data_IF_473212007628
#
_entry.id   IF_473212007628
#
_cell.length_a   1.000
_cell.length_b   1.000
_cell.length_c   1.000
_cell.angle_alpha   90.00
_cell.angle_beta   90.00
_cell.angle_gamma   90.00
#
_symmetry.space_group_name_H-M   'P 1'
#
loop_
_entity.id
_entity.type
_entity.pdbx_description
1 polymer ?
#
# COMPACT_ATOMS: atom_id res chain seq x y z
N UNK A 1 4.06 -8.74 -21.17
CA UNK A 1 4.02 -7.72 -20.21
C UNK A 1 3.90 -6.46 -21.07
N UNK A 2 3.08 -5.32 -20.71
CA UNK A 2 2.63 -4.43 -21.78
C UNK A 2 3.57 -3.21 -20.87
N UNK A 3 4.82 -3.02 -21.27
CA UNK A 3 5.23 -1.75 -20.84
C UNK A 3 4.82 -0.41 -21.43
N UNK A 4 4.44 0.68 -20.47
CA UNK A 4 3.92 2.06 -20.86
C UNK A 4 5.23 2.85 -20.71
N UNK A 5 5.28 2.86 -21.90
CA UNK A 5 6.97 3.67 -22.04
C UNK A 5 6.69 5.07 -21.83
N UNK A 6 7.04 6.29 -21.52
CA UNK A 6 7.24 7.30 -20.65
C UNK A 6 6.23 8.52 -20.78
N UNK A 7 5.55 8.08 -22.00
CA UNK A 7 5.13 9.22 -22.69
C UNK A 7 3.56 9.19 -22.65
N UNK A 8 3.11 7.56 -22.91
CA UNK A 8 1.71 6.69 -23.08
C UNK A 8 1.27 7.40 -21.69
N UNK A 9 1.26 8.80 -21.64
CA UNK A 9 -0.63 8.90 -20.42
C UNK A 9 -0.99 8.19 -21.01
N UNK A 10 -1.65 6.87 -19.89
CA UNK A 10 -3.09 6.48 -19.97
C UNK A 10 -4.23 7.66 -19.82
N UNK A 11 -4.31 8.16 -21.16
CA UNK A 11 -5.59 8.93 -21.36
C UNK A 11 -6.58 8.00 -21.64
N UNK A 12 -7.94 8.28 -22.04
CA UNK A 12 -8.84 7.91 -22.17
C UNK A 12 -8.93 6.92 -23.32
N UNK A 13 -8.02 6.99 -24.35
CA UNK A 13 -7.25 6.11 -25.81
C UNK A 13 -6.72 4.86 -25.27
N UNK A 14 -5.59 5.24 -24.11
CA UNK A 14 -5.01 4.06 -23.32
C UNK A 14 -5.66 3.30 -22.86
N UNK A 15 -6.89 3.70 -21.89
CA UNK A 15 -7.91 2.18 -21.34
C UNK A 15 -8.36 1.64 -22.48
N UNK A 16 -9.07 2.70 -23.53
CA UNK A 16 -9.68 1.79 -24.83
C UNK A 16 -8.77 1.16 -25.15
N UNK A 17 -7.69 1.07 -25.17
CA UNK A 17 -6.78 0.18 -25.77
C UNK A 17 -6.42 -1.22 -25.21
N UNK A 18 -6.37 -0.93 -23.79
CA UNK A 18 -6.33 -1.81 -22.33
C UNK A 18 -7.57 -2.98 -22.32
N UNK A 19 -8.70 -1.81 -22.26
CA UNK A 19 -9.88 -2.75 -22.78
C UNK A 19 -10.12 -4.47 -23.37
N UNK A 20 -9.26 -4.30 -24.08
CA UNK A 20 -9.69 -5.37 -25.50
C UNK A 20 -8.61 -6.45 -24.74
N UNK A 21 -7.78 -6.39 -23.57
CA UNK A 21 -6.66 -7.21 -23.00
C UNK A 21 -7.53 -7.14 -21.56
N UNK A 22 -7.84 -7.11 -20.86
CA UNK A 22 -8.00 -6.79 -19.31
C UNK A 22 -8.31 -8.48 -19.03
N UNK A 23 -8.94 -9.43 -19.77
CA UNK A 23 -9.05 -11.02 -19.07
C UNK A 23 -7.70 -11.58 -19.33
N UNK A 24 -6.52 -11.10 -20.64
CA UNK A 24 -5.29 -11.56 -20.28
C UNK A 24 -4.35 -11.01 -19.96
N UNK A 25 -4.46 -9.39 -19.29
CA UNK A 25 -3.48 -8.88 -18.42
C UNK A 25 -3.00 -9.32 -17.58
N UNK A 26 -1.55 -9.82 -17.00
CA UNK A 26 -1.30 -10.74 -16.06
C UNK A 26 -0.41 -9.58 -15.16
N UNK A 27 -0.08 -8.23 -16.09
CA UNK A 27 1.17 -7.25 -15.42
C UNK A 27 0.91 -5.58 -15.91
N UNK A 28 1.06 -4.91 -15.08
CA UNK A 28 0.67 -3.49 -15.58
C UNK A 28 1.66 -2.76 -14.79
N UNK A 29 2.48 -2.21 -15.26
CA UNK A 29 3.54 -1.40 -14.62
C UNK A 29 3.36 0.39 -15.10
N UNK A 30 2.80 1.22 -14.08
CA UNK A 30 2.23 2.67 -14.94
C UNK A 30 3.06 3.45 -14.78
N UNK A 31 4.43 3.79 -15.38
CA UNK A 31 5.26 4.99 -15.24
C UNK A 31 4.86 6.49 -14.92
N UNK A 32 5.49 7.25 -14.01
CA UNK A 32 5.06 8.38 -13.68
C UNK A 32 3.67 8.93 -13.80
N UNK A 33 2.76 9.09 -13.21
CA UNK A 33 1.08 9.01 -13.51
C UNK A 33 0.66 10.95 -12.30
N UNK A 34 0.10 10.88 -12.94
CA UNK A 34 -0.58 12.08 -12.08
C UNK A 34 -1.83 12.26 -12.18
N UNK A 35 -2.62 11.26 -12.45
CA UNK A 35 -4.71 11.24 -12.22
C UNK A 35 -4.82 9.61 -11.62
N UNK A 36 -5.86 10.24 -10.79
CA UNK A 36 -6.18 9.01 -9.58
C UNK A 36 -7.11 8.15 -9.50
N UNK A 37 -7.80 7.98 -10.74
CA UNK A 37 -9.18 7.52 -10.87
C UNK A 37 -8.88 5.86 -11.92
N UNK A 38 -7.74 5.99 -12.47
CA UNK A 38 -7.18 4.90 -13.58
C UNK A 38 -6.99 4.10 -12.88
N UNK A 39 -6.09 3.99 -12.00
CA UNK A 39 -5.13 2.73 -11.55
C UNK A 39 -6.43 1.93 -10.76
N UNK A 40 -7.40 2.24 -10.18
CA UNK A 40 -8.54 1.86 -9.40
C UNK A 40 -9.67 0.56 -11.01
N UNK A 41 -9.55 1.40 -12.04
CA UNK A 41 -10.35 1.01 -13.26
C UNK A 41 -9.78 -0.37 -13.25
N UNK A 42 -8.51 0.02 -13.71
CA UNK A 42 -7.18 -1.36 -13.93
C UNK A 42 -7.55 -2.75 -13.20
N UNK A 43 -8.03 -2.20 -11.82
CA UNK A 43 -8.01 -3.48 -10.77
C UNK A 43 -9.47 -3.53 -10.94
N UNK A 44 -10.27 -3.13 -11.34
CA UNK A 44 -12.14 -3.28 -11.83
C UNK A 44 -12.10 -4.51 -12.34
N UNK A 45 -11.36 -4.10 -13.70
CA UNK A 45 -11.65 -4.61 -14.89
C UNK A 45 -10.57 -6.19 -15.31
N UNK A 46 -9.67 -6.04 -14.50
CA UNK A 46 -9.00 -7.21 -15.21
C UNK A 46 -8.77 -8.14 -14.54
N UNK A 47 -9.07 -9.42 -14.53
CA UNK A 47 -9.13 -10.83 -13.87
C UNK A 47 -8.07 -11.51 -14.05
N UNK A 48 -7.41 -11.44 -14.48
CA UNK A 48 -6.14 -12.20 -14.18
C UNK A 48 -4.75 -11.37 -14.01
N UNK A 49 -4.89 -10.21 -13.54
CA UNK A 49 -3.83 -9.35 -13.21
C UNK A 49 -2.87 -9.73 -11.69
N UNK A 50 -1.88 -10.27 -12.13
CA UNK A 50 -0.95 -10.71 -11.11
C UNK A 50 -0.15 -9.78 -9.89
N UNK A 51 0.04 -8.65 -11.02
CA UNK A 51 1.35 -7.51 -10.55
C UNK A 51 0.43 -6.05 -11.27
N UNK A 52 0.21 -5.19 -9.94
CA UNK A 52 0.17 -4.14 -10.39
C UNK A 52 1.12 -2.53 -9.74
N UNK A 53 1.60 -1.82 -10.00
CA UNK A 53 2.44 -0.29 -9.30
C UNK A 53 2.97 0.10 -10.68
N UNK A 54 3.74 0.81 -9.51
CA UNK A 54 5.49 1.54 -11.11
C UNK A 54 6.26 0.49 -11.36
N UNK A 55 7.19 0.50 -12.25
CA UNK A 55 8.15 0.38 -12.52
C UNK A 55 9.34 0.86 -12.11
N UNK A 56 9.89 0.04 -11.01
CA UNK A 56 11.06 0.62 -10.13
C UNK A 56 12.51 0.59 -10.69
N UNK A 57 12.79 0.34 -11.58
CA UNK A 57 13.99 -0.22 -12.67
C UNK A 57 14.66 1.52 -12.89
N UNK A 58 14.17 2.57 -13.18
CA UNK A 58 14.95 3.63 -13.82
C UNK A 58 14.75 4.77 -13.12
N UNK A 59 14.33 5.19 -12.60
CA UNK A 59 13.29 6.45 -11.90
C UNK A 59 13.85 6.72 -10.63
N UNK A 60 14.37 8.20 -10.36
CA UNK A 60 15.07 8.79 -9.17
C UNK A 60 13.99 9.16 -8.25
N UNK A 61 13.98 8.48 -7.25
CA UNK A 61 12.77 8.28 -5.95
C UNK A 61 11.81 9.21 -6.04
N UNK A 62 11.11 8.88 -5.63
CA UNK A 62 9.44 10.05 -5.67
C UNK A 62 8.12 10.06 -7.28
N UNK A 63 8.31 9.31 -7.91
CA UNK A 63 7.62 8.83 -8.97
C UNK A 63 6.82 7.56 -8.70
N UNK A 64 6.44 6.99 -7.90
CA UNK A 64 5.62 6.01 -7.47
C UNK A 64 4.04 6.52 -7.93
N UNK A 65 3.47 5.59 -8.06
CA UNK A 65 2.05 5.34 -8.70
C UNK A 65 1.09 5.80 -6.95
N UNK A 66 0.50 6.73 -7.36
CA UNK A 66 -0.21 7.20 -6.19
C UNK A 66 -1.76 7.29 -6.32
N UNK A 67 -2.61 6.90 -5.13
CA UNK A 67 -3.83 6.87 -5.18
C UNK A 67 -4.54 7.32 -4.15
N UNK A 68 -5.12 7.75 -4.51
CA UNK A 68 -6.21 9.07 -2.84
C UNK A 68 -7.03 7.64 -2.56
N UNK A 69 -7.13 8.02 -1.34
CA UNK A 69 -7.90 6.77 -0.40
C UNK A 69 -9.25 6.51 -0.61
N UNK A 70 -9.92 7.63 -0.76
CA UNK A 70 -10.93 7.57 -1.43
C UNK A 70 -11.93 6.75 -2.36
N UNK A 71 -10.62 7.32 -3.67
CA UNK A 71 -10.76 6.55 -4.92
C UNK A 71 -10.26 5.14 -4.60
N UNK A 72 -8.92 4.91 -4.12
CA UNK A 72 -8.71 3.53 -3.78
C UNK A 72 -9.68 2.52 -3.12
N UNK A 73 -10.57 3.26 -2.04
CA UNK A 73 -11.20 2.22 -1.05
C UNK A 73 -12.18 1.67 -2.35
N UNK A 74 -12.77 2.69 -3.25
CA UNK A 74 -14.17 2.23 -4.38
C UNK A 74 -14.95 1.71 -3.71
N UNK A 75 -14.99 2.50 -2.99
CA UNK A 75 -16.66 2.35 -1.83
C UNK A 75 -18.26 2.82 -2.41
N UNK A 76 -19.06 1.49 -2.84
CA UNK A 76 -20.59 2.40 -3.18
C UNK A 76 -20.93 2.51 -1.98
N UNK A 77 -21.59 3.90 -2.47
CA UNK A 77 -22.00 4.70 -1.38
C UNK A 77 -23.88 3.81 -1.06
N UNK A 78 -24.28 3.65 -2.51
CA UNK A 78 -25.56 3.16 -2.64
C UNK A 78 -25.78 1.75 -2.10
N UNK A 79 -25.05 0.59 -2.43
CA UNK A 79 -24.26 -0.71 -1.72
C UNK A 79 -24.21 -0.64 -0.72
N UNK A 80 -23.85 0.20 0.00
CA UNK A 80 -22.75 -0.07 1.67
C UNK A 80 -21.74 -0.53 1.42
N UNK A 81 -20.98 -0.88 0.79
CA UNK A 81 -20.26 -1.95 -0.03
C UNK A 81 -18.51 -1.50 -0.73
N UNK A 82 -17.58 -2.12 -0.47
CA UNK A 82 -16.35 -2.24 -1.44
C UNK A 82 -16.74 -3.28 -2.79
N UNK A 83 -16.80 -2.09 -3.68
CA UNK A 83 -17.36 -2.63 -5.23
C UNK A 83 -16.22 -4.12 -5.30
N UNK A 84 -16.51 -5.17 -5.99
CA UNK A 84 -15.18 -6.13 -5.67
C UNK A 84 -14.54 -5.81 -7.08
N UNK A 85 -12.93 -5.81 -7.28
CA UNK A 85 -12.20 -6.07 -8.00
C UNK A 85 -12.01 -7.54 -8.65
N UNK A 86 -11.93 -7.20 -9.80
CA UNK A 86 -12.05 -8.56 -10.51
C UNK A 86 -10.65 -9.36 -10.16
N UNK A 87 -9.59 -8.84 -10.32
CA UNK A 87 -7.84 -9.32 -9.60
C UNK A 87 -7.90 -10.07 -7.99
N UNK A 88 -8.73 -10.10 -7.00
CA UNK A 88 -8.70 -9.57 -5.91
C UNK A 88 -7.79 -11.14 -5.63
N UNK A 89 -8.58 -12.29 -6.37
CA UNK A 89 -7.72 -13.58 -5.84
C UNK A 89 -6.74 -14.20 -7.47
N UNK A 90 -6.01 -12.91 -7.99
CA UNK A 90 -5.32 -13.15 -8.77
C UNK A 90 -4.38 -11.95 -8.49
N UNK A 91 -4.31 -11.26 -7.89
CA UNK A 91 -2.93 -10.27 -7.29
C UNK A 91 -2.25 -10.81 -6.26
N UNK A 92 -0.58 -10.50 -6.87
CA UNK A 92 0.30 -11.15 -5.99
C UNK A 92 1.06 -10.08 -5.63
N UNK A 93 1.68 -8.99 -6.82
CA UNK A 93 2.11 -7.74 -6.44
C UNK A 93 1.03 -6.57 -6.57
N UNK A 94 1.58 -5.70 -5.35
CA UNK A 94 0.55 -4.25 -5.29
C UNK A 94 1.56 -3.00 -4.95
N UNK A 95 2.11 -2.21 -5.70
CA UNK A 95 2.91 -1.12 -5.37
C UNK A 95 2.37 0.24 -5.63
N UNK A 96 2.16 0.59 -4.52
CA UNK A 96 1.03 2.68 -4.45
C UNK A 96 0.98 2.72 -3.25
N UNK A 97 1.76 4.03 -3.53
CA UNK A 97 1.30 5.02 -2.53
C UNK A 97 -0.32 5.37 -2.23
N UNK A 98 -0.95 5.29 -0.72
CA UNK A 98 -2.10 5.88 -0.67
C UNK A 98 -1.91 6.89 -0.06
N UNK A 99 -2.72 8.19 -0.94
CA UNK A 99 -2.35 9.61 0.01
C UNK A 99 -4.10 9.66 -0.10
N UNK A 100 -4.12 11.09 0.31
CA UNK A 100 -5.63 11.78 0.94
C UNK A 100 -6.21 11.23 2.15
N UNK A 101 -5.57 10.43 3.08
CA UNK A 101 -6.28 10.26 4.35
C UNK A 101 -5.81 11.14 5.55
N UNK A 102 -6.50 11.48 6.17
CA UNK A 102 -6.52 12.74 7.44
C UNK A 102 -5.96 11.92 8.92
N UNK A 103 -4.91 12.64 8.72
CA UNK A 103 -4.15 12.60 10.23
C UNK A 103 -3.65 13.48 11.30
N UNK A 104 -5.08 13.39 12.45
CA UNK A 104 -4.90 14.65 12.71
C UNK A 104 -4.31 14.72 13.78
N UNK A 105 -3.83 13.01 14.81
CA UNK A 105 -2.25 12.95 15.31
C UNK A 105 -1.06 13.66 14.90
N UNK A 106 -0.83 14.03 13.55
CA UNK A 106 0.16 14.32 13.25
C UNK A 106 0.14 15.78 12.68
N UNK A 107 1.42 16.49 13.35
CA UNK A 107 1.59 18.19 13.36
C UNK A 107 2.61 18.22 12.05
N UNK A 108 2.22 19.35 11.39
CA UNK A 108 3.31 20.00 10.15
C UNK A 108 2.16 20.25 8.56
N UNK A 109 3.28 20.94 8.31
CA UNK A 109 2.67 20.95 7.18
C UNK A 109 2.03 19.84 6.19
N UNK A 110 1.38 19.95 5.52
CA UNK A 110 0.82 18.90 4.28
C UNK A 110 -0.05 17.93 5.31
N UNK A 111 -0.42 18.15 6.45
CA UNK A 111 -1.52 17.28 7.54
C UNK A 111 -2.71 18.03 6.55
N UNK A 112 -3.43 17.07 6.25
CA UNK A 112 -4.84 17.40 5.87
C UNK A 112 -6.11 17.14 6.94
N UNK A 113 -6.70 18.33 7.27
CA UNK A 113 -7.74 18.15 8.74
C UNK A 113 -9.01 17.11 8.08
N UNK A 114 -9.71 16.77 9.05
CA UNK A 114 -10.38 15.91 8.90
C UNK A 114 -11.74 16.93 8.56
N UNK A 115 -12.61 16.58 7.85
CA UNK A 115 -14.06 17.17 7.30
C UNK A 115 -15.28 16.57 8.49
N UNK A 116 -15.33 15.54 9.30
CA UNK A 116 -15.43 15.72 10.50
C UNK A 116 -14.75 14.55 11.54
N UNK A 117 -14.98 14.73 13.08
CA UNK A 117 -14.43 13.90 13.93
C UNK A 117 -14.47 12.19 13.72
N UNK A 118 -13.01 11.52 13.37
CA UNK A 118 -12.88 10.00 13.29
C UNK A 118 -12.86 9.94 11.48
N UNK A 119 -12.76 10.96 10.80
CA UNK A 119 -12.84 10.43 9.14
C UNK A 119 -11.61 9.82 9.01
N UNK A 120 -10.74 10.27 9.43
CA UNK A 120 -9.08 9.47 8.95
C UNK A 120 -9.27 8.27 9.32
N UNK A 121 -10.31 7.46 10.78
CA UNK A 121 -10.29 6.25 10.78
C UNK A 121 -10.88 5.38 10.24
N UNK A 122 -12.35 6.28 9.58
CA UNK A 122 -12.92 5.60 8.86
C UNK A 122 -12.49 4.44 7.60
N UNK A 123 -11.97 6.16 6.86
CA UNK A 123 -10.67 5.88 5.51
C UNK A 123 -9.85 4.44 5.52
N UNK A 124 -9.12 5.17 6.69
CA UNK A 124 -8.06 3.87 6.88
C UNK A 124 -9.03 2.66 7.15
N UNK A 125 -9.36 2.06 8.01
CA UNK A 125 -10.11 0.99 8.35
C UNK A 125 -10.93 0.26 6.97
N UNK A 126 -11.53 1.08 5.54
CA UNK A 126 -11.81 0.98 4.58
C UNK A 126 -10.90 0.65 3.58
N UNK A 127 -9.56 1.30 3.79
CA UNK A 127 -8.54 0.76 2.68
C UNK A 127 -7.80 -0.29 3.33
N UNK A 128 -7.88 -0.76 4.42
CA UNK A 128 -7.34 -1.97 5.09
C UNK A 128 -8.43 -3.54 4.81
N UNK A 129 -9.94 -2.73 4.84
CA UNK A 129 -10.93 -3.72 4.34
C UNK A 129 -10.77 -3.88 2.82
N UNK A 130 -10.21 -2.76 1.92
CA UNK A 130 -9.84 -3.40 0.36
C UNK A 130 -8.99 -4.41 0.26
N UNK A 131 -7.40 -3.94 1.22
CA UNK A 131 -6.18 -5.08 1.12
C UNK A 131 -6.32 -6.14 1.47
N UNK A 132 -7.81 -6.25 2.62
CA UNK A 132 -7.93 -7.79 3.13
C UNK A 132 -8.49 -8.53 2.21
N UNK A 133 -8.94 -8.03 1.58
CA UNK A 133 -9.48 -9.08 0.34
C UNK A 133 -8.42 -9.61 -0.87
N UNK A 134 -7.38 -9.03 -0.83
CA UNK A 134 -6.62 -9.75 -1.79
C UNK A 134 -5.75 -10.59 -1.39
N UNK A 135 -6.20 -12.17 -0.79
CA UNK A 135 -5.65 -12.54 0.11
C UNK A 135 -4.54 -13.76 -0.56
N UNK A 136 -4.52 -13.59 -2.17
CA UNK A 136 -2.77 -13.70 -2.62
C UNK A 136 -1.85 -13.04 -2.66
N UNK A 137 -2.14 -11.55 -2.21
CA UNK A 137 -1.12 -11.24 -2.16
C UNK A 137 0.35 -11.41 -1.50
N UNK A 138 1.25 -11.41 -1.72
CA UNK A 138 2.90 -11.64 -1.98
C UNK A 138 3.74 -10.77 -1.44
N UNK A 139 3.76 -9.58 -2.17
CA UNK A 139 4.24 -8.22 -1.72
C UNK A 139 3.36 -6.69 -2.01
N UNK A 140 3.54 -6.25 -1.21
CA UNK A 140 2.84 -5.18 -0.67
C UNK A 140 3.57 -3.89 -0.41
N UNK A 141 3.71 -2.82 -1.59
CA UNK A 141 4.63 -1.89 -1.35
C UNK A 141 3.76 -0.96 -1.15
N UNK A 142 3.73 -0.14 -0.11
CA UNK A 142 2.97 1.47 0.24
C UNK A 142 3.51 2.46 0.18
N UNK A 143 5.14 2.55 0.66
CA UNK A 143 6.08 3.21 1.03
C UNK A 143 6.68 4.12 -0.03
N UNK A 144 6.89 4.67 -0.21
CA UNK A 144 7.51 6.18 -1.25
C UNK A 144 8.93 6.28 -1.84
N UNK A 145 9.06 5.32 -1.33
CA UNK A 145 10.80 5.10 -1.39
C UNK A 145 11.65 6.22 -0.69
N UNK A 146 13.12 6.33 -0.42
CA UNK A 146 14.15 7.14 0.21
C UNK A 146 13.88 8.38 0.56
N UNK A 147 12.90 9.38 0.51
CA UNK A 147 12.64 10.57 0.46
C UNK A 147 11.81 11.03 1.67
N UNK A 148 12.77 11.13 2.59
CA UNK A 148 13.16 11.79 3.54
C UNK A 148 12.10 13.22 3.98
N UNK A 149 10.63 12.95 4.01
CA UNK A 149 10.13 13.83 4.30
C UNK A 149 8.41 13.02 4.67
N UNK A 150 8.82 12.73 5.75
CA UNK A 150 7.71 12.45 6.28
C UNK A 150 6.19 12.58 6.14
N UNK A 151 5.75 11.37 4.99
CA UNK A 151 4.20 11.66 4.15
C UNK A 151 2.91 11.72 5.37
N UNK A 152 2.60 12.72 5.96
CA UNK A 152 1.48 13.16 7.10
C UNK A 152 0.15 12.49 6.49
N UNK A 153 0.24 11.99 4.95
CA UNK A 153 -1.37 12.00 3.94
C UNK A 153 -1.17 10.49 3.91
N UNK A 154 -0.18 9.46 5.05
CA UNK A 154 -0.10 8.28 4.65
C UNK A 154 -1.03 7.33 5.31
N UNK A 155 -1.02 5.72 5.08
CA UNK A 155 -1.67 4.90 5.68
C UNK A 155 -1.22 4.79 7.75
N UNK A 156 -1.96 4.90 8.77
CA UNK A 156 -1.17 4.42 9.84
C UNK A 156 -1.46 3.28 9.96
N UNK A 157 0.06 2.80 10.42
CA UNK A 157 0.08 1.34 10.52
C UNK A 157 -0.19 0.83 12.00
N UNK A 158 -1.42 0.68 12.34
CA UNK A 158 -1.46 0.05 13.52
C UNK A 158 -2.96 -0.71 13.87
N UNK A 159 -2.92 -1.10 15.08
CA UNK A 159 -4.13 -2.15 15.04
C UNK A 159 -5.27 -1.62 15.40
N UNK A 160 -5.04 -0.13 15.98
CA UNK A 160 -6.34 0.41 16.20
C UNK A 160 -6.95 1.00 14.52
N UNK A 161 -5.83 1.61 13.49
CA UNK A 161 -6.33 1.86 12.66
C UNK A 161 -6.66 0.62 11.24
N UNK A 162 -6.62 -0.53 11.75
CA UNK A 162 -7.06 -1.55 11.31
C UNK A 162 -6.24 -2.65 10.57
N UNK A 163 -4.69 -2.15 11.49
CA UNK A 163 -3.71 -3.10 10.28
C UNK A 163 -4.31 -5.08 10.89
N UNK A 164 -4.92 -5.14 12.20
CA UNK A 164 -5.56 -6.19 12.19
C UNK A 164 -6.44 -7.35 10.90
N UNK A 165 -6.93 -6.32 10.30
CA UNK A 165 -8.09 -7.05 9.42
C UNK A 165 -6.77 -7.51 8.21
N UNK A 166 -5.75 -7.04 8.35
CA UNK A 166 -4.46 -7.82 7.38
C UNK A 166 -4.36 -9.22 7.38
N UNK A 167 -4.50 -9.80 8.56
CA UNK A 167 -4.89 -11.35 9.09
C UNK A 167 -4.54 -12.39 8.66
N UNK A 168 -5.36 -12.46 7.36
CA UNK A 168 -6.16 -12.95 5.90
C UNK A 168 -4.51 -13.19 5.33
N UNK A 169 -3.76 -12.35 5.08
CA UNK A 169 -2.68 -12.06 4.19
C UNK A 169 -1.87 -13.12 4.30
N UNK A 170 -2.21 -14.60 4.12
CA UNK A 170 -1.24 -15.38 4.74
C UNK A 170 0.01 -16.15 3.11
N UNK A 171 0.07 -15.64 2.74
CA UNK A 171 0.83 -15.36 1.26
C UNK A 171 1.87 -14.19 1.44
N UNK A 172 1.72 -12.99 2.11
CA UNK A 172 2.32 -12.24 2.09
C UNK A 172 4.01 -12.14 2.26
N UNK A 173 4.90 -12.20 1.72
CA UNK A 173 6.34 -12.33 1.58
C UNK A 173 6.93 -10.76 2.13
N UNK A 174 6.68 -10.01 1.65
CA UNK A 174 6.80 -8.71 1.82
C UNK A 174 6.28 -7.43 2.29
N UNK A 175 6.52 -6.77 3.20
CA UNK A 175 5.24 -5.27 3.30
C UNK A 175 6.82 -4.14 3.31
N UNK A 176 6.37 -3.28 2.68
CA UNK A 176 7.62 -2.33 2.43
C UNK A 176 6.80 -0.77 2.69
N UNK A 177 7.49 -0.39 3.65
CA UNK A 177 6.23 1.10 4.57
C UNK A 177 7.42 2.05 4.36
N UNK A 178 8.57 1.82 3.63
CA UNK A 178 9.70 2.97 3.65
C UNK A 178 9.01 4.14 3.29
N UNK A 179 9.52 5.40 4.25
CA UNK A 179 9.06 6.69 4.19
C UNK A 179 7.38 6.95 4.00
N UNK A 180 7.02 6.35 4.87
CA UNK A 180 5.62 5.78 5.78
C UNK A 180 6.18 6.93 7.59
N UNK A 181 5.39 7.39 7.53
CA UNK A 181 4.88 7.82 9.07
C UNK A 181 4.74 6.64 9.99
N UNK A 182 5.11 5.54 9.79
CA UNK A 182 4.50 3.88 10.23
C UNK A 182 4.64 4.51 11.66
N UNK A 183 3.27 4.26 12.27
CA UNK A 183 3.25 3.88 13.82
C UNK A 183 3.32 2.45 14.20
N UNK A 184 4.39 1.72 13.81
CA UNK A 184 4.39 0.22 14.27
C UNK A 184 5.32 0.66 15.44
N UNK A 185 4.31 -0.23 16.64
CA UNK A 185 5.13 -0.35 18.14
C UNK A 185 5.10 -1.55 18.26
N UNK A 186 5.47 -2.17 19.33
CA UNK A 186 5.60 -3.64 19.84
C UNK A 186 4.73 -4.16 19.73
N UNK A 187 3.40 -4.01 20.16
CA UNK A 187 2.27 -4.36 19.85
C UNK A 187 1.83 -4.93 18.67
N UNK A 188 1.99 -3.87 17.45
CA UNK A 188 1.57 -4.25 15.90
C UNK A 188 2.71 -5.22 15.44
N UNK A 189 4.16 -4.93 16.05
CA UNK A 189 4.97 -6.16 15.77
C UNK A 189 4.75 -7.31 16.12
N UNK A 190 4.51 -7.53 17.49
CA UNK A 190 4.25 -8.91 17.73
C UNK A 190 2.63 -9.31 17.20
N UNK A 191 2.07 -8.81 17.16
CA UNK A 191 0.77 -9.21 16.41
C UNK A 191 1.16 -9.89 14.97
N UNK A 192 1.94 -8.77 13.88
CA UNK A 192 2.48 -9.36 12.89
C UNK A 192 3.11 -10.32 12.63
N UNK A 193 4.10 -10.96 13.62
CA UNK A 193 4.88 -11.83 13.89
C UNK A 193 3.75 -13.35 14.34
N UNK A 194 2.70 -13.57 14.82
CA UNK A 194 1.50 -13.69 15.29
C UNK A 194 0.63 -14.28 14.07
N UNK A 195 0.72 -13.74 13.13
CA UNK A 195 -0.97 -13.46 11.78
C UNK A 195 0.12 -13.63 10.29
N UNK A 196 0.96 -13.47 10.47
CA UNK A 196 1.80 -13.26 8.73
C UNK A 196 2.86 -14.66 8.96
N UNK A 197 3.09 -14.64 7.64
CA UNK A 197 4.28 -15.97 7.35
C UNK A 197 5.48 -15.67 8.31
N UNK A 198 6.40 -16.31 8.58
CA UNK A 198 7.57 -16.21 9.46
C UNK A 198 8.83 -16.01 8.54
N UNK A 199 8.64 -15.65 7.09
CA UNK A 199 9.23 -15.32 6.09
C UNK A 199 9.02 -13.75 5.51
N UNK A 200 8.06 -13.22 6.22
CA UNK A 200 7.69 -11.72 5.71
C UNK A 200 8.70 -10.60 6.14
N UNK A 201 9.33 -10.32 4.72
CA UNK A 201 10.27 -9.04 5.37
C UNK A 201 9.47 -7.90 5.39
N UNK A 202 9.74 -6.81 6.39
CA UNK A 202 9.41 -5.79 6.56
C UNK A 202 10.15 -4.58 6.62
N UNK A 203 10.22 -4.01 5.93
CA UNK A 203 10.99 -2.71 5.34
C UNK A 203 10.11 -1.43 5.97
N UNK A 204 11.30 -0.46 5.64
CA UNK A 204 10.79 0.77 6.22
C UNK A 204 10.42 0.92 7.90
N UNK A 205 11.24 0.05 8.92
CA UNK A 205 11.45 0.07 10.19
C UNK A 205 12.91 0.43 10.40
N UNK A 206 13.34 1.19 9.63
CA UNK A 206 15.14 1.31 10.01
C UNK A 206 14.68 3.06 10.83
N UNK A 207 14.93 3.68 11.76
CA UNK A 207 15.21 4.22 12.37
C UNK A 207 15.93 5.64 11.72
N UNK A 208 15.91 6.36 10.83
CA UNK A 208 16.23 7.41 10.28
C UNK A 208 17.28 7.77 11.70
N UNK A 209 18.62 7.64 10.98
CA UNK A 209 19.62 7.67 12.75
C UNK A 209 19.56 8.95 13.19
N UNK A 210 18.63 9.93 14.03
CA UNK A 210 18.70 10.77 14.40
C UNK A 210 17.96 11.03 15.70
N UNK A 211 17.69 9.98 16.42
CA UNK A 211 17.34 9.80 17.85
C UNK A 211 18.14 8.62 18.34
N UNK A 212 19.06 9.64 19.41
CA UNK A 212 19.69 8.79 20.18
C UNK A 212 18.72 7.94 20.97
N UNK A 213 18.71 6.97 21.92
CA UNK A 213 18.30 6.32 23.21
C UNK A 213 16.64 5.65 22.58
N UNK A 214 16.60 4.24 21.83
CA UNK A 214 15.78 3.67 21.31
C UNK A 214 15.78 2.08 20.73
N UNK A 215 16.93 2.45 19.80
CA UNK A 215 17.07 1.57 18.35
C UNK A 215 17.39 -0.20 19.24
N UNK A 216 18.06 -0.10 20.09
CA UNK A 216 18.84 -1.29 20.65
C UNK A 216 17.73 -2.36 20.57
N UNK A 217 16.41 -2.39 21.26
CA UNK A 217 15.89 -3.36 21.75
C UNK A 217 14.89 -4.46 20.04
N UNK A 218 14.52 -3.46 19.15
CA UNK A 218 13.67 -3.59 17.92
C UNK A 218 14.86 -4.28 17.32
N UNK A 219 16.05 -4.07 17.48
CA UNK A 219 17.32 -4.43 16.19
C UNK A 219 17.43 -5.91 17.05
N UNK A 220 17.50 -6.35 18.27
CA UNK A 220 17.73 -7.38 18.63
C UNK A 220 16.56 -8.30 19.03
N UNK A 221 15.16 -7.78 18.63
CA UNK A 221 14.26 -8.85 18.37
C UNK A 221 14.18 -9.37 16.44
N UNK A 222 14.92 -8.72 15.90
CA UNK A 222 14.56 -8.80 14.55
C UNK A 222 15.99 -9.67 14.58
N UNK A 223 17.15 -9.97 15.29
CA UNK A 223 18.52 -10.60 15.03
C UNK A 223 18.01 -12.08 15.75
N UNK A 224 17.12 -11.88 16.99
CA UNK A 224 16.35 -13.14 17.35
C UNK A 224 15.35 -13.84 16.82
N UNK A 225 14.61 -13.43 15.78
CA UNK A 225 13.67 -13.74 14.93
C UNK A 225 15.12 -14.65 13.58
N UNK A 226 15.66 -14.05 12.86
CA UNK A 226 16.42 -14.76 12.47
C UNK A 226 17.34 -15.54 13.01
N UNK A 227 17.52 -15.82 13.77
CA UNK A 227 18.61 -16.57 14.62
C UNK A 227 17.81 -18.02 15.17
N UNK A 228 16.07 -17.80 15.52
CA UNK A 228 15.40 -18.93 16.06
C UNK A 228 14.86 -19.61 14.55
N UNK A 229 15.04 -19.18 13.36
CA UNK A 229 14.40 -20.12 12.20
C UNK A 229 15.75 -21.39 11.51
N UNK A 230 16.75 -21.34 12.87
CA UNK A 230 17.58 -22.69 12.04
C UNK A 230 17.71 -23.23 12.81
#
# INVERSE_FOLDING_TARGET
VVELWPSVTLMKEGMNALANHFTTLETVLINNYSCSSYPVDVLRLCSNLETFGDNEVNYPPGFLLRVDAKTFVDYDLDLESLRPWRCEASLKTLKVVIDGIPRPDLIGEGVIEEEYPGQGREIQGRVFDRLARLTNLEYLILGGGEYKVGKTECLEMSLESGLGKLSGLKRLKELDVVGMEAKIGTNEFQWMMENWPSQCCIRGLEEDGHTDVGAEELSLSLDIGRRMQF
#
